data_IF_807109568226
#
_entry.id   IF_807109568226
#
_cell.length_a   1.000
_cell.length_b   1.000
_cell.length_c   1.000
_cell.angle_alpha   90.00
_cell.angle_beta   90.00
_cell.angle_gamma   90.00
#
_symmetry.space_group_name_H-M   'P 1'
#
loop_
_entity.id
_entity.type
_entity.pdbx_description
1 polymer ?
#
# COMPACT_ATOMS: atom_id res chain seq x y z
N UNK A 1 -77.22 39.19 -21.24
CA UNK A 1 -76.70 37.86 -20.57
C UNK A 1 -76.35 37.27 -20.91
N UNK A 2 -74.83 37.23 -20.70
CA UNK A 2 -73.55 36.88 -21.85
C UNK A 2 -72.84 35.98 -20.32
N UNK A 3 -72.45 35.01 -20.90
CA UNK A 3 -71.35 34.09 -20.53
C UNK A 3 -70.07 34.31 -20.57
N UNK A 4 -69.79 33.92 -19.56
CA UNK A 4 -67.93 33.59 -19.06
C UNK A 4 -67.94 32.77 -18.56
N UNK A 5 -66.96 31.63 -19.27
CA UNK A 5 -66.45 30.26 -19.02
C UNK A 5 -65.48 30.19 -17.93
N UNK A 6 -65.50 29.50 -16.63
CA UNK A 6 -64.42 29.21 -15.96
C UNK A 6 -63.05 28.09 -16.92
N UNK A 7 -62.30 28.61 -17.37
CA UNK A 7 -61.12 27.74 -17.99
C UNK A 7 -60.59 27.00 -15.98
N UNK A 8 -60.75 25.95 -15.86
CA UNK A 8 -59.53 25.15 -14.92
C UNK A 8 -58.22 24.60 -15.85
N UNK A 9 -57.42 25.39 -15.39
CA UNK A 9 -56.17 24.80 -16.37
C UNK A 9 -55.37 23.74 -15.29
N UNK A 10 -55.37 22.48 -16.10
CA UNK A 10 -54.55 21.25 -15.84
C UNK A 10 -53.17 21.46 -16.34
N UNK A 11 -52.64 21.54 -14.63
CA UNK A 11 -51.08 21.36 -15.20
C UNK A 11 -50.88 19.53 -15.09
N UNK A 12 -50.42 19.21 -16.16
CA UNK A 12 -49.72 18.01 -16.49
C UNK A 12 -48.15 18.19 -16.49
N UNK A 13 -47.43 17.62 -15.45
CA UNK A 13 -45.99 17.60 -15.16
C UNK A 13 -46.00 15.78 -15.10
N UNK A 14 -45.45 15.88 -16.64
CA UNK A 14 -44.92 14.62 -16.85
C UNK A 14 -43.24 14.59 -16.05
N UNK A 15 -43.05 14.23 -15.26
CA UNK A 15 -41.77 13.96 -14.66
C UNK A 15 -40.83 12.68 -15.69
N UNK A 16 -40.15 13.30 -16.58
CA UNK A 16 -39.42 12.89 -17.12
C UNK A 16 -37.77 11.56 -16.68
N UNK A 17 -37.82 10.72 -15.57
CA UNK A 17 -37.45 10.26 -15.10
C UNK A 17 -35.77 10.02 -15.84
N UNK A 18 -35.22 11.03 -16.24
CA UNK A 18 -33.98 10.16 -16.53
C UNK A 18 -33.12 9.33 -15.81
N UNK A 19 -33.06 8.27 -16.59
CA UNK A 19 -32.65 6.90 -16.16
C UNK A 19 -30.92 7.59 -16.69
N UNK A 20 -30.57 7.62 -15.38
CA UNK A 20 -28.77 8.29 -15.20
C UNK A 20 -28.42 6.63 -15.46
N UNK A 21 -27.78 5.87 -16.66
CA UNK A 21 -26.47 4.98 -16.25
C UNK A 21 -25.98 5.46 -15.32
N UNK A 22 -25.99 4.72 -14.49
CA UNK A 22 -24.85 4.56 -12.83
C UNK A 22 -23.11 3.97 -14.18
N UNK A 23 -22.35 5.23 -14.57
CA UNK A 23 -21.49 4.82 -14.87
C UNK A 23 -20.35 4.57 -12.87
N UNK A 24 -20.56 3.58 -12.91
CA UNK A 24 -19.62 3.08 -11.48
C UNK A 24 -18.62 4.70 -11.14
N UNK A 25 -18.38 5.54 -10.21
CA UNK A 25 -18.05 6.92 -10.22
C UNK A 25 -16.56 5.72 -9.83
N UNK A 26 -15.27 6.19 -10.40
CA UNK A 26 -14.26 5.66 -10.44
C UNK A 26 -13.55 6.05 -8.85
N UNK A 27 -13.08 4.81 -7.92
CA UNK A 27 -12.60 5.06 -6.72
C UNK A 27 -11.99 6.49 -6.62
N UNK A 28 -12.45 7.46 -5.66
CA UNK A 28 -11.90 8.88 -5.95
C UNK A 28 -10.58 8.70 -4.60
N UNK A 29 -9.82 9.22 -4.82
CA UNK A 29 -8.40 9.25 -3.95
C UNK A 29 -7.97 10.63 -3.26
N UNK A 30 -8.12 11.00 -2.20
CA UNK A 30 -7.10 12.27 -1.75
C UNK A 30 -5.81 11.69 -1.90
N UNK A 31 -4.70 12.84 -1.89
CA UNK A 31 -3.22 12.78 -2.03
C UNK A 31 -2.36 13.32 -0.91
N UNK A 32 -1.70 12.87 0.08
CA UNK A 32 -1.02 13.34 1.09
C UNK A 32 0.15 13.38 0.17
N UNK A 33 1.21 14.12 0.29
CA UNK A 33 2.78 13.96 0.16
C UNK A 33 3.50 13.94 2.16
N UNK A 34 4.14 12.68 2.34
CA UNK A 34 4.98 12.10 3.41
C UNK A 34 5.98 12.92 3.21
N UNK A 35 6.87 12.52 2.16
CA UNK A 35 8.28 13.15 1.94
C UNK A 35 8.56 13.02 0.67
N UNK A 36 9.02 14.45 0.32
CA UNK A 36 9.90 14.41 -1.18
C UNK A 36 11.38 14.99 -0.82
N UNK A 37 12.15 15.20 -2.32
CA UNK A 37 13.47 15.52 -2.24
C UNK A 37 13.74 16.92 -1.40
N UNK A 38 12.65 17.61 -1.53
CA UNK A 38 12.90 19.04 -1.19
C UNK A 38 12.54 19.42 0.97
N UNK A 39 12.16 17.27 1.35
CA UNK A 39 11.62 17.88 2.45
C UNK A 39 13.08 17.99 3.33
N UNK A 40 12.69 18.46 4.21
CA UNK A 40 14.05 19.18 5.55
C UNK A 40 14.07 17.71 6.51
N UNK A 41 15.18 17.13 5.75
CA UNK A 41 16.15 15.94 6.64
C UNK A 41 17.13 17.12 6.88
N UNK A 42 18.14 16.48 7.77
CA UNK A 42 19.38 17.10 8.55
C UNK A 42 20.53 16.97 7.41
N UNK A 43 20.20 15.86 6.51
CA UNK A 43 20.58 15.67 4.70
C UNK A 43 19.75 15.43 3.78
N UNK A 44 19.97 16.06 2.88
CA UNK A 44 19.06 15.46 1.01
C UNK A 44 18.84 14.33 1.17
N UNK A 45 17.32 13.84 1.00
CA UNK A 45 17.35 12.19 0.52
C UNK A 45 16.72 12.76 -1.01
N UNK A 46 16.73 10.64 -1.67
CA UNK A 46 16.93 11.08 -3.24
C UNK A 46 16.90 9.42 -3.39
N UNK A 47 16.17 9.04 -4.30
CA UNK A 47 16.05 7.54 -4.64
C UNK A 47 15.32 7.02 -3.31
N UNK A 48 13.58 6.91 -3.12
CA UNK A 48 12.66 6.77 -2.18
C UNK A 48 12.45 5.13 -2.74
N UNK A 49 12.66 4.06 -1.94
CA UNK A 49 11.88 2.79 -1.92
C UNK A 49 11.08 2.12 -0.73
N UNK A 50 10.42 1.36 -1.19
CA UNK A 50 9.95 0.14 -0.03
C UNK A 50 9.05 0.57 0.81
N UNK A 51 8.40 1.42 0.38
CA UNK A 51 7.38 2.04 1.47
C UNK A 51 6.45 1.00 2.34
N UNK A 52 6.45 0.87 3.27
CA UNK A 52 5.36 0.42 4.14
C UNK A 52 4.32 1.27 4.84
N UNK A 53 2.73 0.74 4.70
CA UNK A 53 1.93 1.73 5.95
C UNK A 53 1.44 0.95 6.58
N UNK A 54 1.47 2.17 7.89
CA UNK A 54 0.07 0.56 8.67
C UNK A 54 -1.04 1.37 9.39
N UNK A 55 -1.75 0.60 9.90
CA UNK A 55 -3.59 1.05 10.14
C UNK A 55 -3.21 2.53 10.87
N UNK A 56 -2.34 2.83 11.60
CA UNK A 56 -2.15 4.31 12.37
C UNK A 56 -1.60 5.33 11.15
N UNK A 57 -1.65 5.04 10.02
CA UNK A 57 -0.94 5.87 8.91
C UNK A 57 0.40 5.82 9.32
N UNK A 58 1.46 5.38 10.36
CA UNK A 58 2.69 5.55 9.88
C UNK A 58 3.46 5.30 8.72
N UNK A 59 4.11 5.99 7.96
CA UNK A 59 5.04 5.23 7.05
C UNK A 59 6.29 4.64 7.41
N UNK A 60 6.80 3.77 6.74
CA UNK A 60 8.18 3.46 6.85
C UNK A 60 8.81 3.31 5.57
N UNK A 61 10.16 3.61 5.49
CA UNK A 61 10.47 3.70 4.31
C UNK A 61 12.38 3.52 4.29
N UNK A 62 12.42 3.14 2.90
CA UNK A 62 14.23 2.98 2.68
C UNK A 62 14.16 4.63 1.17
N UNK A 63 15.32 5.57 1.70
CA UNK A 63 15.89 6.49 1.11
C UNK A 63 17.91 6.48 1.01
N UNK A 64 18.33 6.73 0.12
CA UNK A 64 19.83 7.23 0.06
C UNK A 64 19.72 8.90 0.30
N UNK A 65 20.52 8.93 0.92
CA UNK A 65 20.80 10.89 1.70
C UNK A 65 22.63 10.93 0.99
N UNK A 66 22.85 12.13 1.02
CA UNK A 66 24.16 12.60 0.92
C UNK A 66 23.93 14.24 1.15
N UNK A 67 24.90 14.55 1.61
CA UNK A 67 25.51 16.05 1.46
C UNK A 67 27.30 15.73 1.43
N UNK A 68 27.71 17.09 1.34
CA UNK A 68 29.23 17.39 1.12
C UNK A 68 30.00 16.65 2.62
N UNK A 69 29.10 15.90 3.04
CA UNK A 69 30.42 15.23 4.24
C UNK A 69 29.96 14.01 4.60
N UNK A 70 29.06 13.63 4.45
CA UNK A 70 28.37 12.63 4.54
C UNK A 70 27.34 11.82 3.73
N UNK A 71 27.21 10.54 2.70
CA UNK A 71 26.31 9.97 2.38
C UNK A 71 26.14 8.38 2.70
N UNK A 72 24.91 7.92 1.97
CA UNK A 72 24.66 6.67 2.52
C UNK A 72 22.92 6.18 2.26
N UNK A 73 22.80 5.29 2.68
CA UNK A 73 21.08 4.66 2.87
C UNK A 73 20.52 4.66 4.50
N UNK A 74 19.69 5.06 4.22
CA UNK A 74 18.75 4.90 5.56
C UNK A 74 17.52 3.66 5.47
N UNK A 75 16.68 3.39 6.57
CA UNK A 75 15.31 3.27 6.76
C UNK A 75 14.63 4.52 7.71
N UNK A 76 14.24 4.97 7.29
CA UNK A 76 13.13 6.28 8.18
C UNK A 76 11.78 5.90 8.65
N UNK A 77 11.47 6.08 9.50
CA UNK A 77 9.70 6.14 9.34
C UNK A 77 9.45 7.66 9.96
N UNK A 78 7.72 7.61 9.33
CA UNK A 78 7.09 9.05 9.97
C UNK A 78 5.44 8.89 9.66
N UNK A 79 5.06 9.72 10.56
CA UNK A 79 3.55 9.79 11.20
C UNK A 79 2.75 11.38 9.96
N UNK A 80 3.75 11.60 9.48
CA UNK A 80 3.46 13.15 8.72
C UNK A 80 3.85 14.42 9.93
N UNK A 81 4.46 14.40 10.84
CA UNK A 81 4.74 14.84 12.22
C UNK A 81 6.30 15.54 11.83
N UNK A 82 6.95 14.10 12.03
CA UNK A 82 8.56 13.89 11.86
C UNK A 82 8.62 13.03 11.83
N UNK A 83 9.62 12.97 11.19
CA UNK A 83 10.84 11.95 10.39
C UNK A 83 11.75 11.58 11.66
N UNK A 84 11.70 10.03 11.57
CA UNK A 84 12.61 9.57 13.13
C UNK A 84 13.30 8.25 12.15
N UNK A 85 14.54 8.35 12.08
CA UNK A 85 15.64 7.76 11.55
C UNK A 85 15.64 6.68 12.62
N UNK A 86 15.37 5.26 11.53
CA UNK A 86 15.35 3.60 12.35
C UNK A 86 17.02 3.15 12.19
N UNK A 87 17.81 3.42 10.87
CA UNK A 87 18.88 3.01 11.10
C UNK A 87 19.54 3.74 9.76
N UNK A 88 20.99 4.12 9.61
CA UNK A 88 21.50 4.19 8.48
C UNK A 88 22.86 4.07 8.71
N UNK A 89 23.46 4.24 7.17
CA UNK A 89 24.50 3.31 7.08
C UNK A 89 25.86 4.11 7.61
N UNK A 90 25.37 5.43 7.84
CA UNK A 90 26.62 6.45 8.32
C UNK A 90 26.45 6.84 10.23
N UNK A 91 25.62 6.46 10.64
CA UNK A 91 24.78 7.11 12.02
C UNK A 91 25.77 6.29 13.38
N UNK A 92 25.29 6.92 14.07
CA UNK A 92 25.76 6.65 15.81
C UNK A 92 25.23 5.47 15.96
N UNK A 93 24.24 5.22 15.57
CA UNK A 93 23.24 3.86 16.27
C UNK A 93 24.32 1.93 15.56
N UNK A 94 25.09 2.22 14.77
CA UNK A 94 25.66 1.30 14.76
C UNK A 94 26.52 1.21 13.44
N UNK A 95 27.23 0.21 13.27
CA UNK A 95 28.30 0.17 12.49
C UNK A 95 27.78 -0.98 11.46
N UNK A 96 26.70 -0.21 10.33
CA UNK A 96 26.05 -1.00 9.55
C UNK A 96 26.53 -0.62 7.95
N UNK A 97 26.82 -1.29 7.40
CA UNK A 97 27.36 -1.40 5.83
C UNK A 97 26.66 -1.47 4.83
N UNK A 98 25.35 -2.09 4.91
CA UNK A 98 23.89 -2.04 3.99
C UNK A 98 22.49 -2.51 4.80
N UNK A 99 21.86 -2.42 4.12
CA UNK A 99 20.32 -2.12 4.38
C UNK A 99 19.31 -2.83 3.66
N UNK A 100 18.31 -3.69 4.04
CA UNK A 100 17.51 -4.24 3.43
C UNK A 100 16.09 -3.88 3.39
N UNK A 101 14.84 -3.99 2.55
CA UNK A 101 14.04 -3.59 2.75
C UNK A 101 13.35 -3.87 4.15
N UNK A 102 12.31 -2.80 4.69
CA UNK A 102 11.53 -2.56 5.93
C UNK A 102 9.99 -3.21 5.95
N UNK A 103 9.83 -3.57 7.25
CA UNK A 103 8.56 -3.77 7.15
C UNK A 103 8.20 -3.45 8.57
N UNK A 104 6.75 -2.88 8.60
CA UNK A 104 6.16 -1.96 9.11
C UNK A 104 5.04 -2.58 10.29
N UNK A 105 4.61 -2.78 11.75
CA UNK A 105 3.40 -3.39 12.07
C UNK A 105 2.89 -1.77 12.97
N UNK A 106 1.76 -2.15 13.10
CA UNK A 106 0.73 -1.35 13.61
C UNK A 106 1.08 -0.43 15.13
N UNK A 107 2.27 -1.34 15.99
CA UNK A 107 2.54 -0.79 16.84
C UNK A 107 4.00 0.25 16.25
N UNK A 108 4.03 0.79 15.09
CA UNK A 108 5.50 1.28 14.29
C UNK A 108 6.86 0.96 14.85
N UNK A 109 6.53 -0.29 14.88
CA UNK A 109 7.80 -1.28 15.22
C UNK A 109 8.33 -1.72 13.48
N UNK A 110 9.54 -0.94 13.06
CA UNK A 110 10.10 -1.72 11.74
C UNK A 110 10.97 -2.23 11.85
N UNK A 111 11.05 -3.61 11.06
CA UNK A 111 11.84 -4.58 10.93
C UNK A 111 12.56 -4.59 9.71
N UNK A 112 13.82 -5.12 9.46
CA UNK A 112 14.75 -4.91 8.73
C UNK A 112 15.83 -6.29 8.59
N UNK A 113 16.82 -6.63 7.52
CA UNK A 113 17.62 -7.00 7.57
C UNK A 113 19.24 -5.88 7.54
N UNK A 114 20.56 -5.84 7.69
CA UNK A 114 21.57 -5.02 7.47
C UNK A 114 22.92 -6.27 7.44
N UNK A 115 23.81 -5.82 6.91
CA UNK A 115 25.26 -6.22 7.95
C UNK A 115 25.53 -5.50 8.76
N UNK A 116 25.79 -5.96 9.93
CA UNK A 116 26.38 -4.91 10.97
C UNK A 116 27.57 -5.52 11.36
N UNK A 117 28.42 -4.50 11.66
CA UNK A 117 29.79 -5.12 12.43
C UNK A 117 29.95 -5.20 13.64
N UNK A 118 29.87 -5.48 14.84
CA UNK A 118 29.62 -5.64 16.14
C UNK A 118 30.61 -6.32 16.87
N UNK A 119 31.57 -5.31 17.35
CA UNK A 119 33.06 -6.08 18.62
C UNK A 119 34.13 -6.86 17.61
N UNK A 120 33.95 -5.68 16.25
CA UNK A 120 35.08 -5.93 15.09
C UNK A 120 34.42 -7.33 14.62
N UNK A 121 33.40 -7.96 14.83
CA UNK A 121 33.04 -9.22 13.98
C UNK A 121 31.66 -8.45 13.07
N UNK A 122 32.01 -8.91 11.34
CA UNK A 122 31.08 -8.45 10.75
C UNK A 122 30.09 -9.43 10.30
N UNK A 123 28.45 -9.20 10.56
CA UNK A 123 27.92 -10.00 9.56
C UNK A 123 26.41 -9.79 9.29
N UNK A 124 25.46 -10.71 8.93
CA UNK A 124 24.60 -10.27 8.75
C UNK A 124 23.14 -10.76 9.30
N UNK A 125 22.31 -9.50 9.64
CA UNK A 125 21.53 -10.10 11.01
C UNK A 125 20.24 -9.12 10.48
N UNK A 126 19.06 -9.53 10.90
CA UNK A 126 18.26 -8.83 11.21
C UNK A 126 17.75 -8.29 12.58
N UNK A 127 16.64 -7.11 12.54
CA UNK A 127 16.54 -6.61 13.53
C UNK A 127 15.74 -5.71 13.16
N UNK A 128 14.86 -5.38 14.47
CA UNK A 128 14.03 -4.17 14.94
C UNK A 128 13.77 -3.13 15.81
N UNK A 129 13.05 -2.20 15.38
CA UNK A 129 13.54 -0.26 15.97
C UNK A 129 12.52 0.45 15.51
N UNK A 130 12.52 1.26 16.59
CA UNK A 130 11.24 2.23 16.73
C UNK A 130 11.87 3.21 16.80
N UNK A 131 12.96 3.71 16.34
CA UNK A 131 13.96 4.75 17.08
C UNK A 131 15.04 4.24 17.99
N UNK A 132 15.82 4.82 18.10
CA UNK A 132 17.21 4.91 18.67
C UNK A 132 18.19 3.54 18.55
N UNK A 133 18.83 2.47 19.43
CA UNK A 133 18.99 1.63 18.81
C UNK A 133 18.44 0.63 18.15
N UNK A 134 18.74 -0.02 17.10
CA UNK A 134 18.28 -0.98 16.62
C UNK A 134 18.32 -2.62 18.02
N UNK A 135 17.36 -3.52 17.59
CA UNK A 135 17.38 -4.60 18.49
C UNK A 135 17.58 -5.44 17.89
N UNK A 136 18.90 -6.72 18.29
CA UNK A 136 18.94 -7.76 17.45
C UNK A 136 17.59 -9.02 17.22
N UNK A 137 18.00 -9.44 16.41
CA UNK A 137 16.28 -10.67 16.08
C UNK A 137 17.31 -11.71 16.06
N UNK A 138 18.28 -11.82 14.86
CA UNK A 138 19.19 -12.83 14.34
C UNK A 138 20.30 -12.03 14.55
N UNK A 139 21.13 -12.60 14.31
CA UNK A 139 22.68 -12.55 13.73
C UNK A 139 23.64 -13.70 13.39
N UNK A 140 24.15 -13.51 12.01
CA UNK A 140 25.00 -14.61 11.29
C UNK A 140 26.12 -14.15 11.45
N UNK A 141 27.24 -14.47 11.88
CA UNK A 141 28.95 -13.96 11.60
C UNK A 141 29.52 -14.68 10.76
N UNK A 142 29.21 -15.65 9.78
CA UNK A 142 29.52 -16.58 9.00
C UNK A 142 28.70 -16.29 7.63
N UNK A 143 27.77 -15.56 7.51
CA UNK A 143 26.92 -15.54 6.28
C UNK A 143 28.43 -14.83 5.05
N UNK A 144 28.32 -15.60 4.00
CA UNK A 144 29.03 -15.42 2.81
C UNK A 144 28.79 -14.68 2.38
N UNK A 145 27.61 -14.35 2.26
CA UNK A 145 27.69 -13.07 1.31
C UNK A 145 26.00 -12.50 1.71
N UNK A 146 25.61 -11.21 1.13
CA UNK A 146 24.23 -10.34 1.54
C UNK A 146 23.10 -10.74 0.22
N UNK A 147 21.72 -11.96 0.63
CA UNK A 147 20.79 -11.78 -0.02
C UNK A 147 19.73 -11.20 0.77
N UNK A 148 19.28 -10.26 0.20
CA UNK A 148 18.41 -9.00 0.49
C UNK A 148 17.09 -10.21 0.74
N UNK A 149 16.88 -10.61 1.80
CA UNK A 149 15.56 -11.17 2.95
C UNK A 149 15.08 -9.75 3.49
N UNK A 150 13.57 -9.78 3.15
CA UNK A 150 12.87 -9.11 3.31
C UNK A 150 12.01 -9.79 4.95
N UNK A 151 12.35 -9.18 6.43
CA UNK A 151 11.84 -9.54 7.24
C UNK A 151 10.39 -9.23 7.19
N UNK A 152 9.11 -9.91 7.92
CA UNK A 152 8.23 -9.68 8.18
C UNK A 152 7.59 -9.54 9.52
N UNK A 153 6.78 -8.47 9.94
CA UNK A 153 6.58 -8.23 11.67
C UNK A 153 5.65 -8.07 11.64
N UNK A 154 4.55 -9.05 13.02
CA UNK A 154 3.26 -8.85 13.34
C UNK A 154 3.14 -7.73 14.46
N UNK A 155 1.71 -7.42 14.60
CA UNK A 155 1.77 -6.54 16.04
C UNK A 155 1.84 -6.84 17.29
N UNK A 156 2.33 -8.80 17.38
CA UNK A 156 2.82 -9.49 18.46
C UNK A 156 4.41 -9.23 18.33
N UNK A 157 5.03 -8.75 17.72
CA UNK A 157 6.25 -8.21 17.68
C UNK A 157 7.10 -9.46 16.65
N UNK A 158 6.41 -10.40 16.60
CA UNK A 158 6.76 -12.09 15.70
C UNK A 158 7.32 -11.37 14.29
N UNK A 159 8.65 -11.67 14.70
CA UNK A 159 9.67 -11.66 13.38
C UNK A 159 9.68 -12.85 12.38
N UNK A 160 9.02 -13.25 10.92
CA UNK A 160 9.66 -13.83 10.11
C UNK A 160 10.57 -13.70 9.12
N UNK A 161 11.08 -14.48 8.79
CA UNK A 161 12.36 -14.06 8.02
C UNK A 161 12.98 -15.44 7.25
N UNK A 162 13.82 -15.28 6.44
CA UNK A 162 14.66 -16.11 5.48
C UNK A 162 15.85 -16.16 6.15
N UNK A 163 16.73 -17.11 6.56
CA UNK A 163 18.24 -17.01 6.34
C UNK A 163 18.87 -16.74 5.34
N UNK A 164 19.97 -16.05 5.53
CA UNK A 164 21.08 -16.07 4.57
C UNK A 164 21.67 -16.17 3.09
N UNK A 165 21.24 -18.08 3.81
CA UNK A 165 21.74 -19.10 2.43
C UNK A 165 20.51 -19.42 1.45
N UNK A 166 19.15 -18.77 1.99
CA UNK A 166 17.59 -18.62 1.47
C UNK A 166 17.30 -20.01 1.47
N UNK A 167 17.57 -20.88 2.61
CA UNK A 167 17.28 -22.07 2.69
C UNK A 167 16.17 -22.29 3.80
N UNK A 168 15.81 -21.76 5.13
CA UNK A 168 15.24 -21.82 6.23
C UNK A 168 14.39 -20.64 6.33
N UNK A 169 13.17 -20.64 6.50
CA UNK A 169 12.29 -19.50 6.88
C UNK A 169 12.20 -19.99 8.59
N UNK A 170 12.22 -18.71 9.89
CA UNK A 170 11.97 -18.94 10.85
C UNK A 170 11.13 -17.88 11.46
N UNK A 171 10.49 -18.31 12.20
CA UNK A 171 10.20 -16.98 12.99
C UNK A 171 10.84 -16.77 14.68
N UNK A 172 10.87 -15.23 14.68
CA UNK A 172 11.25 -14.81 15.86
C UNK A 172 10.19 -14.63 16.82
N UNK A 173 9.90 -15.75 17.76
CA UNK A 173 8.61 -14.86 18.95
C UNK A 173 8.85 -14.75 20.39
N UNK A 174 9.32 -13.52 20.96
CA UNK A 174 9.51 -13.31 22.49
C UNK A 174 11.07 -13.61 22.63
N UNK A 175 11.83 -13.37 21.21
CA UNK A 175 13.30 -13.77 21.58
C UNK A 175 13.63 -15.54 20.96
N UNK A 176 12.62 -16.52 21.05
CA UNK A 176 12.96 -17.42 20.57
C UNK A 176 12.81 -17.82 18.76
N UNK A 177 13.76 -18.33 18.69
CA UNK A 177 14.23 -18.56 16.90
C UNK A 177 13.41 -20.05 16.44
N UNK A 178 12.56 -20.27 15.90
CA UNK A 178 12.34 -21.29 15.36
C UNK A 178 11.88 -21.50 14.08
N UNK A 179 12.66 -22.68 13.54
CA UNK A 179 12.64 -23.05 12.00
C UNK A 179 11.24 -23.31 11.71
N UNK A 180 10.65 -23.26 10.65
CA UNK A 180 8.82 -23.26 10.37
C UNK A 180 9.32 -23.95 8.93
N UNK A 181 10.38 -23.89 7.59
CA UNK A 181 10.46 -24.58 6.59
C UNK A 181 12.02 -24.61 6.46
N UNK A 182 12.40 -25.26 5.47
CA UNK A 182 13.40 -25.25 4.61
C UNK A 182 12.80 -25.19 3.00
N UNK A 183 12.96 -23.75 2.70
CA UNK A 183 12.42 -22.86 1.52
C UNK A 183 13.56 -23.18 0.65
N UNK A 184 13.82 -23.16 -0.61
CA UNK A 184 15.00 -22.41 -1.67
C UNK A 184 14.17 -21.42 -2.81
N UNK A 185 14.33 -19.93 -1.61
CA UNK A 185 14.28 -19.09 -2.60
C UNK A 185 12.84 -17.75 -1.98
N UNK A 186 12.55 -17.52 -0.92
CA UNK A 186 11.32 -16.82 -1.10
C UNK A 186 11.15 -15.97 -0.08
N UNK A 187 10.37 -14.75 0.56
CA UNK A 187 10.72 -13.85 1.61
C UNK A 187 9.07 -14.49 2.14
N UNK A 188 9.39 -14.53 3.40
CA UNK A 188 8.22 -15.11 4.51
C UNK A 188 7.05 -13.73 4.89
N UNK A 189 5.97 -13.63 4.68
CA UNK A 189 4.77 -12.75 5.52
C UNK A 189 3.90 -12.98 6.39
N UNK A 190 4.31 -12.70 7.63
CA UNK A 190 3.36 -13.21 8.60
C UNK A 190 2.25 -11.97 9.12
N UNK A 191 1.12 -12.83 9.11
CA UNK A 191 -0.31 -12.30 10.07
C UNK A 191 -0.59 -11.84 11.59
N UNK A 192 -1.03 -11.13 12.33
CA UNK A 192 -1.28 -11.08 13.11
C UNK A 192 -1.89 -12.50 14.32
N UNK A 193 -2.46 -13.30 13.19
CA UNK A 193 -2.72 -14.83 14.08
C UNK A 193 -1.30 -15.57 13.74
N UNK A 194 -0.08 -15.29 13.36
CA UNK A 194 1.08 -16.15 13.01
C UNK A 194 0.85 -16.71 12.32
N UNK A 195 -0.05 -16.92 10.78
CA UNK A 195 -0.37 -17.27 9.98
C UNK A 195 1.44 -16.71 8.92
N UNK A 196 1.79 -17.69 8.31
CA UNK A 196 2.60 -17.38 7.68
C UNK A 196 2.94 -17.57 6.35
N UNK A 197 3.16 -16.91 5.42
CA UNK A 197 3.05 -17.38 3.72
C UNK A 197 4.15 -17.64 3.68
N UNK A 198 4.76 -18.42 2.20
CA UNK A 198 5.92 -18.59 1.71
C UNK A 198 5.71 -19.66 0.68
N UNK A 199 7.28 -19.47 0.26
CA UNK A 199 6.94 -21.32 -1.00
C UNK A 199 8.16 -22.24 -0.69
N UNK A 200 7.00 -22.94 -0.87
CA UNK A 200 8.06 -24.63 -0.75
C UNK A 200 8.36 -25.09 -1.97
N UNK A 201 9.40 -25.57 -2.02
CA UNK A 201 10.11 -26.10 -3.29
C UNK A 201 9.23 -27.17 -3.71
N UNK A 202 8.57 -27.77 -2.97
CA UNK A 202 7.58 -29.50 -3.41
C UNK A 202 5.88 -28.79 -3.27
N UNK A 203 5.72 -27.86 -3.00
CA UNK A 203 4.13 -28.07 -2.80
C UNK A 203 3.57 -26.60 -3.12
N UNK A 204 5.07 -25.36 -3.67
CA UNK A 204 4.82 -23.79 -4.08
C UNK A 204 4.15 -22.99 -3.16
N UNK A 205 3.64 -22.52 -3.41
CA UNK A 205 3.06 -21.08 -2.19
C UNK A 205 1.97 -21.57 -0.94
N UNK A 206 2.69 -21.50 -0.33
CA UNK A 206 1.86 -22.35 0.93
C UNK A 206 1.21 -21.26 2.33
N UNK A 207 0.34 -20.98 2.84
CA UNK A 207 0.71 -21.15 4.31
C UNK A 207 0.85 -22.08 5.32
N UNK A 208 1.23 -21.31 6.49
CA UNK A 208 1.69 -22.28 7.89
C UNK A 208 0.99 -21.47 9.01
N UNK A 209 0.20 -22.68 9.29
CA UNK A 209 -0.06 -21.75 11.10
C UNK A 209 -0.03 -22.99 12.16
N UNK A 210 1.51 -22.68 12.85
CA UNK A 210 1.76 -23.76 13.90
C UNK A 210 2.10 -25.16 12.89
N UNK A 211 1.58 -26.54 13.25
CA UNK A 211 1.44 -28.18 12.43
C UNK A 211 0.76 -27.59 10.88
N UNK A 212 -0.25 -26.66 11.16
CA UNK A 212 -1.47 -27.01 9.84
C UNK A 212 -0.48 -26.08 8.47
N UNK A 213 -0.27 -26.88 7.52
CA UNK A 213 -0.35 -26.06 6.09
C UNK A 213 -0.82 -26.43 4.85
N UNK A 214 -1.44 -25.34 4.42
CA UNK A 214 -2.23 -25.12 3.40
C UNK A 214 -1.94 -24.76 2.09
N UNK A 215 -1.77 -25.66 1.39
CA UNK A 215 -1.39 -25.20 -0.43
C UNK A 215 -2.70 -24.15 -0.65
N UNK A 216 -1.61 -22.77 -0.81
CA UNK A 216 -2.05 -21.53 -1.67
C UNK A 216 -2.79 -21.97 -4.03
N UNK A 217 -1.15 -21.98 -3.79
CA UNK A 217 -1.01 -21.94 -5.36
C UNK A 217 0.49 -23.06 -5.70
N UNK A 218 0.27 -23.78 -6.62
CA UNK A 218 1.54 -24.49 -6.93
C UNK A 218 1.69 -24.26 -8.68
N UNK A 219 2.87 -24.93 -9.14
CA UNK A 219 2.86 -24.89 -11.18
C UNK A 219 3.21 -26.08 -11.62
N UNK A 220 1.96 -26.77 -10.83
CA UNK A 220 1.67 -28.55 -11.55
C UNK A 220 0.43 -27.83 -12.40
N UNK A 221 -0.44 -26.90 -12.56
CA UNK A 221 -1.47 -26.88 -13.21
C UNK A 221 -1.34 -25.45 -14.16
N UNK A 222 -2.06 -23.94 -13.13
CA UNK A 222 -2.06 -22.94 -13.98
C UNK A 222 -0.76 -22.00 -14.33
N UNK A 223 -0.20 -22.24 -13.48
CA UNK A 223 1.14 -21.56 -13.31
C UNK A 223 2.71 -22.05 -13.88
N UNK A 224 3.06 -21.17 -14.53
CA UNK A 224 4.93 -21.78 -14.84
C UNK A 224 5.54 -21.22 -13.71
N UNK A 225 5.18 -20.00 -12.96
CA UNK A 225 6.11 -19.59 -11.80
C UNK A 225 5.56 -19.35 -11.03
N UNK A 226 5.69 -18.80 -9.68
CA UNK A 226 4.98 -17.57 -8.62
C UNK A 226 6.20 -16.83 -7.95
N UNK A 227 5.98 -16.18 -8.08
CA UNK A 227 6.84 -14.74 -7.52
C UNK A 227 7.20 -15.16 -6.14
N UNK A 228 8.69 -14.59 -5.90
CA UNK A 228 9.66 -15.34 -4.82
C UNK A 228 10.12 -14.07 -3.20
N UNK A 229 9.43 -12.79 -4.18
CA UNK A 229 9.24 -11.75 -3.34
C UNK A 229 8.41 -11.30 -2.18
N UNK A 230 7.53 -12.35 -1.92
CA UNK A 230 6.62 -12.14 -0.16
C UNK A 230 5.26 -12.45 -1.32
N UNK A 231 4.41 -13.23 -0.51
CA UNK A 231 2.67 -12.94 -0.75
C UNK A 231 2.00 -12.48 0.43
N UNK A 232 1.75 -11.37 0.23
CA UNK A 232 1.09 -10.91 1.60
C UNK A 232 -0.22 -11.89 2.03
N UNK A 233 -0.50 -11.63 2.55
CA UNK A 233 -1.66 -12.01 3.86
C UNK A 233 -2.44 -11.59 4.51
N UNK A 234 -3.92 -11.32 4.24
CA UNK A 234 -4.75 -10.94 5.26
C UNK A 234 -5.24 -12.01 6.72
N UNK A 235 -5.68 -11.41 7.55
CA UNK A 235 -6.08 -11.87 8.69
C UNK A 235 -6.66 -13.54 8.61
N UNK A 236 -7.18 -13.56 7.51
CA UNK A 236 -8.63 -14.76 7.27
C UNK A 236 -7.81 -15.54 6.28
N UNK A 237 -6.48 -15.42 6.78
CA UNK A 237 -5.14 -16.11 5.29
C UNK A 237 -5.59 -16.07 3.89
N UNK A 238 -5.72 -15.63 3.50
CA UNK A 238 -6.21 -15.22 2.07
C UNK A 238 -4.76 -14.49 1.56
N UNK A 239 -4.16 -15.02 0.72
CA UNK A 239 -3.08 -14.55 0.00
C UNK A 239 -3.31 -13.98 -0.80
N UNK A 240 -2.41 -12.42 -1.25
CA UNK A 240 -2.04 -12.05 -2.16
C UNK A 240 -0.66 -12.87 -3.35
N UNK A 241 -0.77 -13.04 -4.06
CA UNK A 241 0.14 -13.23 -5.18
C UNK A 241 0.52 -13.31 -6.64
N UNK A 242 1.51 -12.67 -7.59
CA UNK A 242 1.65 -12.84 -8.38
C UNK A 242 2.25 -13.88 -9.16
N UNK A 243 1.96 -14.42 -10.45
CA UNK A 243 2.23 -15.40 -10.77
C UNK A 243 2.33 -15.21 -12.74
N UNK A 244 3.36 -16.36 -13.37
CA UNK A 244 2.99 -16.43 -14.50
C UNK A 244 2.27 -17.40 -14.98
N UNK A 245 1.52 -17.34 -15.99
CA UNK A 245 0.89 -18.42 -16.02
C UNK A 245 1.27 -19.38 -17.49
N UNK A 246 1.07 -20.51 -17.41
CA UNK A 246 1.68 -21.35 -18.19
C UNK A 246 0.97 -20.95 -19.71
N UNK A 247 -0.38 -20.13 -20.26
CA UNK A 247 -0.47 -19.97 -21.28
C UNK A 247 -0.02 -18.47 -21.87
N UNK A 248 0.81 -18.27 -20.92
CA UNK A 248 2.14 -17.38 -20.96
C UNK A 248 1.44 -15.94 -20.68
N UNK A 249 2.00 -14.78 -20.51
CA UNK A 249 1.19 -13.71 -19.16
C UNK A 249 1.56 -13.68 -18.30
N UNK A 250 0.94 -12.54 -17.53
CA UNK A 250 1.13 -13.23 -15.86
C UNK A 250 -0.06 -12.63 -15.46
N UNK A 251 -0.16 -12.78 -13.99
CA UNK A 251 -1.26 -12.16 -13.22
C UNK A 251 -1.07 -11.88 -12.04
N UNK A 252 -2.17 -10.85 -11.33
CA UNK A 252 -2.30 -10.95 -10.12
C UNK A 252 -3.47 -11.94 -9.16
N UNK A 253 -2.97 -12.55 -8.52
CA UNK A 253 -3.96 -13.75 -7.93
C UNK A 253 -4.62 -13.74 -6.26
N UNK A 254 -5.33 -14.08 -5.85
CA UNK A 254 -5.55 -14.44 -4.06
C UNK A 254 -6.31 -15.63 -4.21
N UNK A 255 -6.15 -16.47 -3.16
CA UNK A 255 -6.64 -17.86 -2.75
C UNK A 255 -5.91 -18.18 -1.06
N UNK A 256 -6.66 -18.91 0.01
CA UNK A 256 -7.71 -19.40 0.44
C UNK A 256 -6.87 -21.14 1.11
N UNK A 257 -6.65 -21.85 -0.65
CA UNK A 257 -6.28 -22.92 -0.23
C UNK A 257 -7.99 -23.97 -1.10
N UNK A 258 -8.87 -22.94 -1.00
CA UNK A 258 -10.33 -23.78 -1.70
C UNK A 258 -10.20 -23.42 -3.46
N UNK A 259 -10.24 -21.91 -3.57
CA UNK A 259 -10.11 -21.84 -5.34
C UNK A 259 -9.25 -20.44 -5.20
N UNK A 260 -8.92 -19.86 -6.37
CA UNK A 260 -8.40 -18.89 -6.88
C UNK A 260 -9.37 -17.91 -7.52
N UNK A 261 -8.53 -16.69 -6.94
CA UNK A 261 -9.27 -15.77 -7.62
C UNK A 261 -8.68 -14.98 -8.08
N UNK A 262 -8.74 -14.40 -10.17
CA UNK A 262 -7.83 -13.55 -10.45
C UNK A 262 -8.18 -12.23 -10.10
N UNK A 263 -7.86 -11.40 -9.84
CA UNK A 263 -7.74 -10.02 -9.52
C UNK A 263 -7.87 -8.85 -10.56
N UNK A 264 -6.41 -9.49 -11.41
CA UNK A 264 -5.68 -8.94 -12.57
C UNK A 264 -4.82 -9.95 -13.43
N UNK A 265 -4.99 -9.58 -14.82
CA UNK A 265 -4.02 -10.50 -15.72
C UNK A 265 -3.55 -9.61 -16.75
N UNK A 266 -2.54 -9.83 -17.62
CA UNK A 266 -2.12 -9.25 -19.21
C UNK A 266 -2.95 -9.43 -20.21
N UNK A 267 -3.80 -10.19 -19.96
CA UNK A 267 -4.89 -10.37 -21.02
C UNK A 267 -5.20 -9.18 -21.55
N UNK A 268 -6.15 -8.47 -20.64
CA UNK A 268 -6.59 -7.22 -20.70
C UNK A 268 -5.34 -5.90 -20.54
N UNK A 269 -5.62 -5.06 -20.29
CA UNK A 269 -4.95 -3.50 -20.51
C UNK A 269 -3.54 -3.36 -19.98
N UNK A 270 -3.13 -4.50 -19.28
CA UNK A 270 -1.95 -4.75 -18.19
C UNK A 270 -0.85 -5.40 -19.56
N UNK A 271 0.19 -4.93 -19.12
CA UNK A 271 1.29 -5.46 -20.55
C UNK A 271 1.97 -6.01 -19.30
N UNK A 272 1.97 -5.75 -18.23
CA UNK A 272 2.76 -7.03 -17.01
C UNK A 272 2.72 -5.78 -15.46
N UNK A 273 3.15 -6.70 -14.34
CA UNK A 273 2.93 -6.21 -13.31
C UNK A 273 4.51 -5.99 -12.58
N UNK A 274 4.72 -4.64 -11.89
CA UNK A 274 6.47 -4.71 -11.64
C UNK A 274 6.41 -4.62 -9.80
N UNK A 275 5.39 -5.56 -9.31
CA UNK A 275 6.08 -6.06 -7.86
C UNK A 275 4.54 -6.73 -7.25
N UNK A 276 5.39 -7.44 -6.35
CA UNK A 276 4.28 -8.03 -6.10
C UNK A 276 2.90 -7.62 -5.13
N UNK A 277 1.87 -7.90 -5.45
CA UNK A 277 0.42 -6.96 -4.41
C UNK A 277 0.49 -6.46 -3.05
N UNK A 278 -0.22 -6.08 -2.65
CA UNK A 278 -0.68 -5.68 -1.37
C UNK A 278 -1.90 -6.15 -0.94
N UNK A 279 -2.39 -6.86 0.11
CA UNK A 279 -3.48 -7.37 0.40
C UNK A 279 -4.24 -6.84 1.97
N UNK A 280 -5.40 -5.87 2.19
CA UNK A 280 -5.97 -5.52 3.84
C UNK A 280 -6.36 -6.97 4.20
N UNK A 281 -7.43 -6.23 5.20
CA UNK A 281 -7.97 -7.40 5.90
C UNK A 281 -9.27 -7.83 5.50
N UNK A 282 -10.19 -6.38 4.74
CA UNK A 282 -11.41 -6.69 3.92
C UNK A 282 -11.04 -7.40 2.35
N UNK A 283 -10.10 -7.77 2.41
CA UNK A 283 -9.46 -8.73 1.26
C UNK A 283 -9.05 -7.82 -0.48
N UNK A 284 -8.85 -6.31 -0.25
CA UNK A 284 -8.94 -5.35 -0.65
C UNK A 284 -7.57 -5.82 -1.26
N UNK A 285 -6.99 -5.88 -2.84
CA UNK A 285 -5.87 -5.58 -3.39
C UNK A 285 -5.16 -4.79 -3.89
N UNK A 286 -4.28 -4.23 -3.86
CA UNK A 286 -3.91 -3.28 -4.70
C UNK A 286 -2.38 -3.55 -5.46
N UNK A 287 -2.14 -3.63 -6.22
CA UNK A 287 -0.78 -3.70 -7.44
C UNK A 287 -0.22 -2.36 -8.27
N UNK A 288 1.08 -2.80 -8.61
CA UNK A 288 1.61 -2.05 -9.77
C UNK A 288 1.63 -2.62 -10.84
N UNK A 289 1.29 -2.00 -11.80
CA UNK A 289 1.12 -2.19 -13.42
C UNK A 289 1.67 -1.41 -14.59
N UNK A 290 2.29 -2.24 -15.79
CA UNK A 290 2.51 -1.30 -16.80
C UNK A 290 1.71 -1.60 -17.34
N UNK A 291 0.79 -0.54 -18.30
CA UNK A 291 -0.44 -0.44 -19.83
C UNK A 291 0.25 -0.41 -20.81
N UNK A 292 -0.46 -1.50 -21.65
CA UNK A 292 -0.46 -1.59 -22.89
C UNK A 292 -0.45 -0.22 -24.04
N UNK A 293 -1.10 0.76 -23.21
CA UNK A 293 -1.56 1.58 -23.85
C UNK A 293 0.26 2.88 -23.78
N UNK A 294 0.80 2.84 -23.16
CA UNK A 294 1.96 2.75 -22.53
C UNK A 294 2.11 3.56 -20.99
N UNK A 295 3.14 4.08 -20.07
CA UNK A 295 2.58 4.14 -18.77
C UNK A 295 2.86 2.77 -18.15
N UNK A 296 2.24 3.70 -17.01
CA UNK A 296 2.07 2.50 -15.40
C UNK A 296 1.50 3.12 -14.26
N UNK A 297 1.07 1.88 -13.77
CA UNK A 297 0.38 3.20 -12.14
C UNK A 297 -0.39 1.91 -11.54
N UNK A 298 -1.27 2.51 -10.11
CA UNK A 298 -1.26 1.74 -9.09
C UNK A 298 -2.60 1.45 -9.27
N UNK A 299 -3.04 0.12 -9.00
CA UNK A 299 -4.39 -0.46 -9.28
C UNK A 299 -4.92 -1.25 -8.32
N UNK A 300 -6.14 -1.25 -8.33
CA UNK A 300 -7.40 -1.69 -7.21
C UNK A 300 -7.51 -3.39 -8.24
N UNK A 301 -7.78 -3.50 -9.43
CA UNK A 301 -8.69 -4.89 -10.43
C UNK A 301 -7.99 -4.15 -11.42
N UNK A 302 -9.28 -5.18 -12.43
CA UNK A 302 -9.10 -5.24 -13.50
C UNK A 302 -8.95 -4.49 -14.76
N UNK A 303 -10.44 -3.40 -13.82
CA UNK A 303 -10.63 -2.47 -15.04
C UNK A 303 -9.74 -0.83 -14.86
N UNK A 304 -9.28 -0.74 -15.46
CA UNK A 304 -8.24 0.57 -15.43
C UNK A 304 -8.71 1.66 -15.77
N UNK A 305 -10.30 2.39 -15.51
CA UNK A 305 -10.91 2.95 -15.27
C UNK A 305 -11.40 3.34 -14.00
N UNK A 306 -12.19 2.52 -13.50
CA UNK A 306 -12.64 2.17 -12.55
C UNK A 306 -11.83 2.12 -11.20
N UNK A 307 -10.86 1.11 -11.07
CA UNK A 307 -9.98 0.89 -9.97
C UNK A 307 -8.55 1.52 -10.25
N UNK A 308 -8.80 2.44 -10.98
CA UNK A 308 -6.87 3.16 -10.89
C UNK A 308 -7.28 4.47 -9.29
N UNK A 309 -5.54 3.55 -8.84
CA UNK A 309 -5.98 4.68 -7.65
C UNK A 309 -5.13 6.30 -8.16
N UNK A 310 -3.65 5.62 -9.18
CA UNK A 310 -2.98 7.14 -9.40
C UNK A 310 -1.98 6.04 -11.18
N UNK A 311 -1.90 6.58 -12.19
CA UNK A 311 -1.01 6.66 -13.07
C UNK A 311 -0.16 7.81 -13.73
N UNK A 312 0.60 7.12 -14.69
CA UNK A 312 1.87 8.22 -15.39
C UNK A 312 0.79 9.52 -16.25
N UNK A 313 0.80 10.71 -16.02
CA UNK A 313 0.24 11.71 -17.23
C UNK A 313 -0.80 12.06 -15.64
N UNK A 314 -1.57 11.73 -14.45
CA UNK A 314 -2.75 11.75 -14.07
C UNK A 314 -1.59 13.45 -12.85
N UNK A 315 -2.52 13.97 -12.24
CA UNK A 315 -2.01 15.20 -11.57
C UNK A 315 -2.02 14.74 -9.92
N UNK A 316 -0.97 14.82 -9.36
CA UNK A 316 -0.52 14.45 -7.49
C UNK A 316 0.12 15.32 -7.07
N UNK A 317 -1.01 16.16 -6.90
CA UNK A 317 -0.50 17.57 -5.92
C UNK A 317 -0.64 18.80 -7.08
N UNK A 318 0.04 19.40 -7.14
CA UNK A 318 0.67 20.48 -8.22
C UNK A 318 1.59 20.11 -9.64
N UNK A 319 1.63 18.73 -9.46
CA UNK A 319 2.30 18.55 -10.84
C UNK A 319 1.94 17.30 -11.32
N UNK A 320 2.64 16.58 -12.10
CA UNK A 320 2.21 15.22 -13.06
C UNK A 320 3.08 14.35 -12.73
N UNK A 321 2.21 13.18 -12.44
CA UNK A 321 2.91 12.08 -12.49
C UNK A 321 4.08 11.16 -13.51
N UNK A 322 4.95 11.33 -13.50
CA UNK A 322 5.72 10.94 -14.70
C UNK A 322 6.27 9.52 -14.44
N UNK A 323 6.81 9.02 -13.49
CA UNK A 323 7.15 7.74 -12.83
C UNK A 323 6.75 6.77 -11.51
N UNK A 324 6.15 5.53 -11.40
CA UNK A 324 5.61 4.61 -10.06
C UNK A 324 7.47 4.72 -9.85
N UNK A 325 8.20 4.99 -8.77
CA UNK A 325 9.41 4.68 -8.62
C UNK A 325 9.32 2.98 -7.24
N UNK A 326 8.59 3.30 -6.69
CA UNK A 326 8.30 1.91 -5.77
C UNK A 326 6.87 1.54 -5.17
N UNK A 327 6.36 0.82 -5.11
CA UNK A 327 5.02 0.27 -4.90
C UNK A 327 5.46 -1.48 -3.95
N UNK A 328 5.15 -1.70 -2.75
CA UNK A 328 5.61 -2.81 -2.23
C UNK A 328 4.07 -3.43 -1.29
N UNK A 329 4.62 -4.57 -1.16
CA UNK A 329 3.33 -5.72 -0.48
C UNK A 329 3.02 -5.33 0.49
N UNK A 330 3.50 -4.11 1.55
CA UNK A 330 3.12 -3.55 2.54
C UNK A 330 2.48 -2.04 2.14
N UNK A 331 2.30 -2.05 0.85
CA UNK A 331 2.00 -0.50 0.55
C UNK A 331 0.52 -0.22 0.92
N UNK A 332 -0.57 -0.94 1.69
CA UNK A 332 -1.90 -0.94 1.36
C UNK A 332 -2.23 -1.52 3.11
N UNK A 333 -2.60 -0.91 3.60
CA UNK A 333 -2.99 -0.82 4.73
C UNK A 333 -4.61 -1.38 5.64
N UNK A 334 -5.70 -1.36 6.08
CA UNK A 334 -7.02 -1.73 6.67
C UNK A 334 -7.83 -0.66 6.88
N UNK A 335 -7.03 0.70 6.26
CA UNK A 335 -7.98 1.97 5.78
C UNK A 335 -8.26 2.00 4.53
N UNK A 336 -7.73 1.00 3.77
CA UNK A 336 -7.57 1.31 2.36
C UNK A 336 -6.81 2.32 1.66
N UNK A 337 -5.98 2.97 2.84
CA UNK A 337 -4.81 3.81 2.08
C UNK A 337 -3.84 3.38 1.57
N UNK A 338 -3.22 4.15 0.47
CA UNK A 338 -2.20 3.33 -0.29
C UNK A 338 -0.86 3.89 -0.63
N UNK A 339 0.82 3.40 0.03
CA UNK A 339 1.14 4.48 0.04
C UNK A 339 2.38 3.82 -0.90
N UNK A 340 3.18 5.06 -1.99
CA UNK A 340 3.73 4.45 -3.13
C UNK A 340 4.85 5.90 -3.05
N UNK A 341 5.78 5.46 -3.62
CA UNK A 341 6.85 6.69 -4.06
C UNK A 341 6.76 6.85 -5.65
N UNK A 342 6.90 7.94 -6.42
CA UNK A 342 6.72 8.55 -7.15
C UNK A 342 7.60 9.66 -7.49
N UNK A 343 8.02 9.68 -9.58
CA UNK A 343 8.70 11.05 -9.73
C UNK A 343 7.69 12.19 -10.34
N UNK A 344 7.88 13.21 -10.16
CA UNK A 344 6.65 14.07 -10.77
C UNK A 344 7.35 14.88 -11.83
N UNK A 345 6.89 15.96 -12.72
CA UNK A 345 7.30 16.86 -14.00
C UNK A 345 8.26 17.69 -13.37
N UNK A 346 7.64 18.13 -12.50
CA UNK A 346 8.44 18.84 -11.86
C UNK A 346 10.36 18.91 -11.43
N UNK A 347 10.15 17.33 -11.75
CA UNK A 347 11.83 16.91 -10.93
C UNK A 347 11.64 16.60 -9.60
N UNK A 348 10.67 16.34 -8.87
CA UNK A 348 10.56 16.16 -7.72
C UNK A 348 10.09 14.13 -7.22
N UNK A 349 10.89 14.21 -6.57
CA UNK A 349 10.76 12.52 -6.20
C UNK A 349 10.27 12.17 -4.89
N UNK A 350 9.28 11.64 -4.23
CA UNK A 350 8.71 11.10 -2.84
C UNK A 350 7.85 10.46 -2.71
N UNK A 351 7.80 10.23 -1.86
CA UNK A 351 6.51 9.65 -1.06
C UNK A 351 5.18 10.10 -1.08
N UNK A 352 3.90 9.28 -1.12
CA UNK A 352 2.69 9.62 -1.39
C UNK A 352 1.60 8.65 -0.40
N UNK A 353 0.47 8.87 -0.34
CA UNK A 353 -0.47 8.28 0.70
C UNK A 353 -1.53 8.69 -0.26
N UNK A 354 -2.48 7.75 -1.22
CA UNK A 354 -3.79 7.70 -1.82
C UNK A 354 -4.43 7.27 -0.53
N UNK A 355 -4.96 8.18 0.07
CA UNK A 355 -6.57 8.01 0.76
C UNK A 355 -7.98 7.73 -0.25
N UNK A 356 -8.82 6.73 0.37
CA UNK A 356 -9.74 6.53 -0.23
C UNK A 356 -10.87 7.41 0.20
N UNK A 357 -11.55 8.01 -0.64
CA UNK A 357 -13.00 9.06 -0.56
C UNK A 357 -13.45 7.98 0.11
N UNK A 358 -14.41 8.67 1.15
CA UNK A 358 -15.93 7.52 1.83
C UNK A 358 -17.06 8.31 0.86
N UNK A 359 -17.27 7.53 0.53
CA UNK A 359 -18.34 8.03 -0.57
C UNK A 359 -19.62 8.59 0.20
N UNK A 360 -19.78 8.45 1.53
CA UNK A 360 -20.53 8.91 2.51
C UNK A 360 -20.47 10.44 3.00
N UNK A 361 -19.03 10.87 2.47
CA UNK A 361 -18.87 12.64 2.84
C UNK A 361 -20.22 13.04 2.04
N UNK A 362 -21.36 13.49 2.48
CA UNK A 362 -22.20 14.36 2.35
C UNK A 362 -21.52 15.85 2.15
N UNK A 363 -21.09 16.51 0.62
CA UNK A 363 -20.93 17.25 0.19
C UNK A 363 -21.26 18.39 1.49
N UNK A 364 -20.49 19.16 2.08
CA UNK A 364 -20.84 20.47 3.22
C UNK A 364 -21.08 21.36 2.22
N UNK A 365 -22.81 21.92 2.26
CA UNK A 365 -23.38 22.75 1.11
C UNK A 365 -22.30 24.04 1.22
N UNK A 366 -21.85 24.33 0.50
CA UNK A 366 -21.09 25.69 0.48
C UNK A 366 -22.32 26.83 0.67
N UNK A 367 -21.64 27.05 1.91
CA UNK A 367 -23.12 28.40 1.81
C UNK A 367 -22.11 29.43 1.96
N UNK A 368 -22.66 29.75 0.25
CA UNK A 368 -22.41 30.94 -0.25
C UNK A 368 -23.21 32.24 0.97
N UNK A 369 -22.77 33.10 1.53
CA UNK A 369 -23.32 34.05 2.03
C UNK A 369 -24.06 34.97 0.45
N UNK A 370 -25.37 34.77 0.23
CA UNK A 370 -25.77 35.80 -0.51
C UNK A 370 -26.90 35.77 0.18
N UNK A 371 -26.80 37.75 0.59
CA UNK A 371 -28.07 38.33 1.03
C UNK A 371 -29.26 37.99 0.20
N UNK A 372 -30.35 37.13 0.40
CA UNK A 372 -31.80 37.09 0.02
C UNK A 372 -32.23 38.24 0.96
N UNK A 373 -32.39 39.94 0.62
CA UNK A 373 -33.19 40.45 1.44
C UNK A 373 -34.86 40.10 0.58
N UNK A 374 -35.49 39.79 1.45
CA UNK A 374 -36.75 39.19 1.38
C UNK A 374 -38.17 40.63 1.82
N UNK A 375 -38.24 41.64 1.23
CA UNK A 375 -38.79 42.64 1.36
C UNK A 375 -39.77 42.20 1.92
N UNK A 376 -40.88 42.09 3.11
CA UNK A 376 -42.32 41.85 3.39
C UNK A 376 -43.04 43.30 3.38
N UNK A 377 -43.37 43.46 1.96
CA UNK A 377 -44.45 44.37 1.76
C UNK A 377 -45.75 44.77 2.62
N UNK A 378 -45.78 45.41 3.88
CA UNK A 378 -47.10 45.32 4.67
C UNK A 378 -48.58 46.19 3.75
N UNK A 379 -49.28 45.78 3.09
CA UNK A 379 -50.26 46.65 2.58
C UNK A 379 -51.54 46.73 3.70
N UNK A 380 -51.70 47.59 3.59
CA UNK A 380 -52.76 48.11 4.73
C UNK A 380 -53.78 47.82 4.10
N UNK A 381 -54.81 47.23 4.68
CA UNK A 381 -56.10 47.53 3.98
C UNK A 381 -56.89 47.87 5.46
N UNK A 382 -57.34 49.41 5.35
CA UNK A 382 -58.70 49.60 6.23
C UNK A 382 -59.82 48.58 6.02
N UNK A 383 -60.58 48.82 6.80
CA UNK A 383 -62.01 48.64 6.79
C UNK A 383 -62.93 48.53 7.93
N UNK A 384 -63.68 49.47 7.50
CA UNK A 384 -64.66 50.47 8.45
C UNK A 384 -65.25 49.51 9.59
N UNK A 385 -65.34 49.64 11.06
CA UNK A 385 -66.60 49.53 11.95
C UNK A 385 -68.01 49.77 11.58
N UNK A 386 -69.09 48.87 10.98
CA UNK A 386 -70.28 48.85 11.55
C UNK A 386 -70.71 48.19 12.65
N UNK A 387 -71.04 48.60 14.50
CA UNK A 387 -71.62 48.68 14.95
C UNK A 387 -71.55 49.15 16.11
#
# INVERSE_FOLDING_TARGET
MTVRKLAVTMLCSTVLGLLTTNQAQAASFTFEKIVDTNSLFRIPVYEFDSPAINDEGTVAFSAAYANNQDSGTGIFSTNGKKITTIVDTNGTNGSFSSLGTPSLNNFGTVAFQGERTLNKVSGVGFFTGNGGLPATVYFDNNAKGILVSRPSINDKGTVAFADNEFGNIYINSNGKITSIANTNGGNPVINNQGTVSFILPDKGLVTRNGQVTTTIANTNNLFSSLSGDGSPLNEEGTVAFLANLLSGGEGIFTGNGASLTTIADTSGDFDGFGASPAINDDGKVAFWAFLKSGGEGIFTGSDIVKNKVIATGDNLLDSKVTGIESFDLQGLNNRGQIVFAASLANGTQGIYVATPENTNSVPEPSFLFGELIVGVGAVWLRLHKHK
#
